data_IF_736064909581
#
_entry.id   IF_736064909581
#
_cell.length_a   1.000
_cell.length_b   1.000
_cell.length_c   1.000
_cell.angle_alpha   90.00
_cell.angle_beta   90.00
_cell.angle_gamma   90.00
#
_symmetry.space_group_name_H-M   'P 1'
#
loop_
_entity.id
_entity.type
_entity.pdbx_description
1 polymer ?
#
# COMPACT_ATOMS: atom_id res chain seq x y z
N UNK A 1 -43.39 50.94 -12.87
CA UNK A 1 -43.65 49.96 -13.43
C UNK A 1 -42.25 48.98 -14.01
N UNK A 2 -43.02 47.76 -13.49
CA UNK A 2 -41.53 46.74 -12.96
C UNK A 2 -40.96 46.30 -13.79
N UNK A 3 -39.59 46.19 -13.17
CA UNK A 3 -39.35 44.32 -13.18
C UNK A 3 -37.67 44.37 -12.81
N UNK A 4 -37.67 43.96 -11.38
CA UNK A 4 -36.73 43.54 -10.97
C UNK A 4 -36.32 42.25 -12.33
N UNK A 5 -34.85 41.59 -12.19
CA UNK A 5 -34.78 40.24 -12.87
C UNK A 5 -33.78 39.86 -11.94
N UNK A 6 -34.24 38.85 -10.96
CA UNK A 6 -33.76 38.39 -10.29
C UNK A 6 -32.28 37.40 -10.75
N UNK A 7 -31.38 37.87 -10.03
CA UNK A 7 -30.04 36.69 -9.73
C UNK A 7 -30.04 35.74 -9.04
N UNK A 8 -29.84 34.42 -9.48
CA UNK A 8 -30.11 33.11 -8.64
C UNK A 8 -29.00 33.76 -7.47
N UNK A 9 -29.38 33.81 -6.32
CA UNK A 9 -28.68 33.20 -5.62
C UNK A 9 -28.44 31.94 -5.18
N UNK A 10 -27.25 31.67 -5.31
CA UNK A 10 -26.70 30.14 -4.83
C UNK A 10 -26.36 30.16 -3.34
N UNK A 11 -27.46 29.61 -2.45
CA UNK A 11 -27.22 29.88 -1.11
C UNK A 11 -26.31 28.03 -0.97
N UNK A 12 -25.24 28.04 -1.21
CA UNK A 12 -24.26 26.83 -0.09
C UNK A 12 -24.42 27.31 0.87
N UNK A 13 -25.38 26.15 1.38
CA UNK A 13 -24.96 25.50 2.52
C UNK A 13 -23.89 25.08 2.78
N UNK A 14 -23.42 25.74 4.20
CA UNK A 14 -22.07 25.24 4.69
C UNK A 14 -22.11 23.58 4.84
N UNK A 15 -21.49 22.90 4.40
CA UNK A 15 -21.52 21.65 3.86
C UNK A 15 -20.23 21.18 5.85
N UNK A 16 -21.15 20.39 6.89
CA UNK A 16 -20.21 20.45 7.87
C UNK A 16 -18.66 19.79 7.92
N UNK A 17 -18.18 20.94 8.46
CA UNK A 17 -15.89 20.57 8.60
C UNK A 17 -16.27 18.91 9.05
N UNK A 18 -16.19 18.40 7.97
CA UNK A 18 -15.45 17.27 8.54
C UNK A 18 -14.37 16.83 9.49
N UNK A 19 -14.53 15.84 10.31
CA UNK A 19 -14.29 15.80 11.58
C UNK A 19 -12.69 15.67 11.39
N UNK A 20 -11.60 15.73 12.26
CA UNK A 20 -10.64 16.12 12.31
C UNK A 20 -9.87 15.19 12.22
N UNK A 21 -9.26 14.76 10.82
CA UNK A 21 -8.88 13.75 10.09
C UNK A 21 -7.63 13.09 10.59
N UNK A 22 -7.72 12.18 11.33
CA UNK A 22 -5.86 11.71 12.23
C UNK A 22 -4.96 11.46 11.51
N UNK A 23 -4.02 12.35 11.46
CA UNK A 23 -3.29 11.86 10.54
C UNK A 23 -1.86 11.76 11.19
N UNK A 24 -1.36 10.32 11.75
CA UNK A 24 -0.50 9.79 12.13
C UNK A 24 0.99 9.83 11.55
N UNK A 25 1.90 10.61 12.09
CA UNK A 25 2.96 10.85 11.96
C UNK A 25 3.72 9.72 12.14
N UNK A 26 5.19 8.81 11.47
CA UNK A 26 5.91 8.01 11.35
C UNK A 26 7.19 8.91 12.37
N UNK A 27 7.38 8.96 13.68
CA UNK A 27 8.34 10.13 14.02
C UNK A 27 9.76 9.44 13.92
N UNK A 28 10.23 8.26 13.64
CA UNK A 28 11.64 7.83 14.00
C UNK A 28 12.18 9.17 14.77
N UNK A 29 12.28 8.59 16.62
CA UNK A 29 13.11 9.58 17.42
C UNK A 29 13.72 8.24 18.26
N UNK A 30 14.95 8.40 18.39
CA UNK A 30 15.94 8.39 19.47
C UNK A 30 15.65 9.39 20.61
N UNK A 31 14.94 9.39 21.84
CA UNK A 31 15.05 10.66 23.18
C UNK A 31 14.90 12.02 22.72
N UNK A 32 13.81 12.57 23.09
CA UNK A 32 13.92 13.40 23.84
C UNK A 32 11.91 13.92 24.17
N UNK A 33 11.64 14.21 24.97
CA UNK A 33 10.46 14.27 25.88
C UNK A 33 10.12 15.94 26.00
N UNK A 34 9.45 16.57 24.93
CA UNK A 34 9.05 17.75 25.19
C UNK A 34 7.47 17.51 26.22
N UNK A 35 7.23 18.21 27.30
CA UNK A 35 5.97 17.94 28.01
C UNK A 35 4.96 18.92 27.11
N UNK A 36 3.98 18.49 26.56
CA UNK A 36 2.40 19.32 26.17
C UNK A 36 1.26 18.40 25.39
N UNK A 37 0.46 18.51 25.96
CA UNK A 37 -0.78 17.85 25.23
C UNK A 37 -1.27 18.23 24.00
N UNK A 38 -0.42 18.08 23.11
CA UNK A 38 -0.07 18.30 21.26
C UNK A 38 -0.62 16.77 20.56
N UNK A 39 0.40 16.32 21.16
CA UNK A 39 0.03 14.50 20.69
C UNK A 39 -0.90 13.44 21.48
N UNK A 40 -1.44 12.81 20.40
CA UNK A 40 -2.56 11.66 21.39
C UNK A 40 -1.69 10.55 21.85
N UNK A 41 -0.99 10.31 20.87
CA UNK A 41 -0.20 9.08 21.56
C UNK A 41 1.09 8.40 21.32
N UNK A 42 2.08 8.24 21.30
CA UNK A 42 2.97 7.77 21.29
C UNK A 42 3.26 6.20 21.20
N UNK A 43 3.94 5.58 20.41
CA UNK A 43 3.86 3.95 19.88
C UNK A 43 5.29 4.23 19.76
N UNK A 44 6.42 3.32 20.64
CA UNK A 44 7.59 2.68 20.19
C UNK A 44 7.44 1.75 18.81
N UNK A 45 7.73 1.72 17.34
CA UNK A 45 7.58 0.80 16.65
C UNK A 45 9.05 -0.26 16.48
N UNK A 46 10.28 -0.17 16.90
CA UNK A 46 11.20 -0.78 16.91
C UNK A 46 12.64 -0.29 17.28
N UNK A 47 13.91 -0.34 17.51
CA UNK A 47 15.12 0.08 17.72
C UNK A 47 15.08 1.46 17.18
N UNK A 48 15.61 2.38 17.50
CA UNK A 48 15.07 3.98 17.00
C UNK A 48 14.28 4.38 16.33
N UNK A 49 13.05 3.98 16.39
CA UNK A 49 11.58 4.18 15.91
C UNK A 49 10.76 4.56 16.90
N UNK A 50 9.90 5.90 16.80
CA UNK A 50 9.18 6.35 17.43
C UNK A 50 7.88 6.74 16.33
N UNK A 51 6.83 5.93 16.91
CA UNK A 51 5.35 6.53 16.15
C UNK A 51 4.78 7.46 16.99
N UNK A 52 4.50 9.24 16.67
CA UNK A 52 3.98 10.03 17.33
C UNK A 52 2.75 10.57 16.57
N UNK A 53 1.49 10.43 17.36
CA UNK A 53 0.29 10.34 16.39
C UNK A 53 -0.42 11.98 16.79
N UNK A 54 -0.29 13.09 16.59
CA UNK A 54 -0.63 13.95 16.15
C UNK A 54 -2.26 14.52 16.04
N UNK A 55 -2.89 15.25 16.46
CA UNK A 55 -4.56 15.55 16.72
C UNK A 55 -4.94 16.32 15.76
N UNK A 56 -3.71 17.47 15.02
CA UNK A 56 -4.01 18.43 14.11
C UNK A 56 -3.03 18.34 12.81
N UNK A 57 -3.70 18.23 11.68
CA UNK A 57 -2.67 18.44 10.69
C UNK A 57 -1.64 19.44 10.89
N UNK A 58 -1.64 20.58 11.41
CA UNK A 58 -1.03 21.90 11.25
C UNK A 58 0.15 21.58 12.38
N UNK A 59 -0.07 20.63 13.54
CA UNK A 59 0.88 20.93 14.41
C UNK A 59 1.34 19.56 14.32
N UNK A 60 1.15 18.58 13.01
CA UNK A 60 2.09 17.29 12.74
C UNK A 60 2.96 18.35 11.34
N UNK A 61 2.58 19.35 10.71
CA UNK A 61 3.36 20.00 9.73
C UNK A 61 4.22 20.88 10.29
N UNK A 62 4.25 21.49 11.30
CA UNK A 62 4.87 22.37 12.27
C UNK A 62 6.22 21.46 12.95
N UNK A 63 5.67 20.26 13.37
CA UNK A 63 6.42 19.60 13.82
C UNK A 63 7.91 18.67 13.13
N UNK A 64 7.31 18.87 12.13
CA UNK A 64 8.49 18.57 11.17
C UNK A 64 9.58 19.16 10.71
N UNK A 65 9.28 20.59 10.88
CA UNK A 65 10.11 21.74 10.21
C UNK A 65 10.77 22.18 12.10
N UNK A 66 10.66 21.82 12.78
CA UNK A 66 11.21 22.06 14.16
C UNK A 66 12.63 22.06 14.30
N UNK A 67 13.07 23.26 14.89
CA UNK A 67 14.74 23.00 15.07
C UNK A 67 15.42 22.49 15.85
N UNK A 68 14.24 21.83 16.81
CA UNK A 68 14.69 21.12 18.01
C UNK A 68 14.93 19.94 17.92
N UNK A 69 14.28 19.16 16.34
CA UNK A 69 14.53 17.76 15.98
C UNK A 69 15.66 17.95 15.23
N UNK A 70 16.60 19.08 14.30
CA UNK A 70 17.37 18.67 13.16
C UNK A 70 18.52 19.52 14.66
N UNK A 71 18.54 20.23 15.59
CA UNK A 71 19.79 20.37 16.80
C UNK A 71 20.43 18.71 17.09
N UNK A 72 19.45 17.69 17.71
CA UNK A 72 19.32 16.64 17.92
C UNK A 72 19.70 15.43 16.64
N UNK A 73 19.69 15.77 15.35
CA UNK A 73 19.73 14.65 14.39
C UNK A 73 18.68 13.98 13.94
N UNK A 74 17.78 14.34 14.50
CA UNK A 74 16.22 13.31 14.18
C UNK A 74 15.81 13.96 13.34
N UNK A 75 15.16 12.62 12.29
CA UNK A 75 14.30 12.70 11.20
C UNK A 75 13.25 12.55 11.20
N UNK A 76 12.21 13.47 11.16
CA UNK A 76 11.11 13.41 11.47
C UNK A 76 10.43 12.91 9.75
N UNK A 77 9.72 12.08 9.97
CA UNK A 77 8.69 11.27 8.52
C UNK A 77 7.42 10.53 8.64
N UNK A 78 7.08 11.56 7.48
CA UNK A 78 5.65 11.03 7.07
C UNK A 78 5.74 9.92 6.28
N UNK A 79 5.16 8.61 6.60
CA UNK A 79 4.91 7.66 5.58
C UNK A 79 4.00 8.14 4.27
N UNK A 80 4.26 7.08 3.12
CA UNK A 80 3.83 7.77 1.81
C UNK A 80 2.40 7.35 1.25
N UNK A 81 2.23 6.14 2.65
CA UNK A 81 0.94 5.52 2.58
C UNK A 81 -0.18 6.44 3.49
N UNK A 82 0.46 7.49 4.08
CA UNK A 82 -0.42 8.26 4.94
C UNK A 82 -0.85 9.66 4.37
N UNK A 83 0.43 9.91 3.46
CA UNK A 83 -0.06 11.52 2.90
C UNK A 83 -0.78 10.89 0.94
N UNK A 84 -0.82 9.71 0.37
CA UNK A 84 -1.05 9.55 -0.61
C UNK A 84 -1.49 7.87 -0.99
N UNK A 85 -2.38 7.99 -1.77
CA UNK A 85 -2.89 6.63 -2.57
C UNK A 85 -2.85 6.41 -3.91
N UNK A 86 -2.34 4.92 -4.37
CA UNK A 86 -2.48 4.73 -5.48
C UNK A 86 -3.15 4.29 -6.44
N UNK A 87 -3.98 4.42 -7.39
CA UNK A 87 -4.47 3.57 -7.90
C UNK A 87 -4.38 3.24 -9.89
N UNK A 88 -4.70 2.07 -10.04
CA UNK A 88 -4.69 2.28 -11.58
C UNK A 88 -6.02 2.34 -12.85
N UNK A 89 -5.50 2.31 -13.52
CA UNK A 89 -6.61 2.34 -14.94
C UNK A 89 -6.59 1.56 -15.62
N UNK A 90 -7.19 0.73 -16.41
CA UNK A 90 -6.53 -0.25 -17.34
C UNK A 90 -7.53 0.48 -18.89
N UNK A 91 -6.69 -0.52 -19.70
CA UNK A 91 -8.18 -0.14 -21.23
C UNK A 91 -7.84 1.59 -21.58
N UNK A 92 -6.44 2.06 -21.31
CA UNK A 92 -6.03 3.35 -21.90
C UNK A 92 -5.50 3.44 -23.06
N UNK A 93 -6.16 4.24 -24.32
CA UNK A 93 -4.89 4.02 -25.81
C UNK A 93 -3.50 4.49 -25.23
N UNK A 94 -2.48 4.08 -26.28
CA UNK A 94 -1.34 4.55 -25.77
C UNK A 94 -0.77 5.64 -26.56
N UNK A 95 -1.83 6.49 -27.29
CA UNK A 95 -1.44 7.60 -28.07
C UNK A 95 -1.40 8.85 -26.82
N UNK A 96 -2.22 9.10 -26.05
CA UNK A 96 -2.23 9.59 -25.16
C UNK A 96 -1.13 9.75 -23.99
N UNK A 97 -0.23 10.58 -24.12
CA UNK A 97 1.23 10.37 -23.83
C UNK A 97 1.49 11.25 -22.42
N UNK A 98 1.28 12.97 -23.11
CA UNK A 98 1.92 13.85 -22.37
C UNK A 98 0.98 14.76 -21.18
N UNK A 99 -0.76 14.85 -21.68
CA UNK A 99 -1.34 15.41 -21.34
C UNK A 99 -2.35 15.02 -20.21
N UNK A 100 -2.04 13.67 -19.78
CA UNK A 100 -2.83 12.71 -18.76
C UNK A 100 -3.40 13.84 -17.37
N UNK A 101 -2.41 14.15 -17.37
CA UNK A 101 -2.60 14.55 -15.40
C UNK A 101 -3.73 15.86 -15.33
N UNK A 102 -3.66 16.74 -17.06
CA UNK A 102 -4.26 17.80 -17.08
C UNK A 102 -5.72 17.74 -17.41
N UNK A 103 -6.13 16.09 -18.27
CA UNK A 103 -7.05 15.86 -18.56
C UNK A 103 -8.29 15.24 -17.39
N UNK A 104 -7.27 14.32 -16.15
CA UNK A 104 -8.25 13.94 -15.59
C UNK A 104 -9.22 14.76 -15.09
N UNK A 105 -10.75 14.54 -15.06
CA UNK A 105 -11.14 15.15 -14.22
C UNK A 105 -11.78 14.42 -12.95
N UNK A 106 -11.94 14.22 -11.73
CA UNK A 106 -12.30 14.10 -10.44
C UNK A 106 -11.81 14.80 -9.19
N UNK A 107 -12.59 14.52 -8.42
CA UNK A 107 -12.84 15.25 -7.22
C UNK A 107 -11.61 15.35 -6.24
N UNK A 108 -10.34 14.76 -6.34
CA UNK A 108 -9.43 14.46 -5.62
C UNK A 108 -8.21 14.73 -5.96
N UNK A 109 -7.61 15.91 -5.50
CA UNK A 109 -6.30 15.84 -6.35
C UNK A 109 -5.12 15.14 -6.86
N UNK A 110 -5.28 14.91 -7.69
CA UNK A 110 -3.83 14.38 -8.45
C UNK A 110 -2.47 14.86 -8.08
N UNK A 111 -1.78 13.72 -7.46
CA UNK A 111 -0.16 13.95 -7.53
C UNK A 111 0.59 14.04 -8.39
N UNK A 112 0.60 12.31 -8.82
CA UNK A 112 1.38 12.28 -10.17
C UNK A 112 0.58 11.04 -11.00
N UNK A 113 1.16 10.95 -12.59
CA UNK A 113 0.35 10.14 -13.36
C UNK A 113 1.73 9.60 -13.87
N UNK A 114 1.62 8.25 -14.40
CA UNK A 114 2.66 7.00 -14.79
C UNK A 114 1.91 6.04 -15.61
N UNK A 115 2.08 6.05 -16.59
CA UNK A 115 2.21 5.01 -17.62
C UNK A 115 2.98 4.05 -17.16
N UNK A 116 2.29 2.45 -16.96
CA UNK A 116 3.43 1.21 -16.80
C UNK A 116 3.63 1.09 -18.23
N UNK A 117 4.97 0.27 -17.85
CA UNK A 117 5.49 -0.99 -19.20
C UNK A 117 5.46 -2.35 -18.74
N UNK A 118 4.86 -3.20 -20.14
CA UNK A 118 5.11 -4.42 -19.91
C UNK A 118 6.32 -4.83 -20.52
N UNK A 119 7.18 -6.27 -19.99
CA UNK A 119 8.14 -6.62 -20.35
C UNK A 119 7.91 -7.51 -22.04
N UNK A 120 8.47 -7.48 -22.83
CA UNK A 120 8.37 -8.17 -24.00
C UNK A 120 9.42 -9.13 -24.24
N UNK A 121 9.17 -10.50 -24.20
CA UNK A 121 10.72 -11.29 -24.67
C UNK A 121 10.27 -11.99 -26.02
N UNK A 122 10.79 -11.57 -26.83
CA UNK A 122 11.50 -12.36 -28.42
C UNK A 122 12.29 -13.31 -28.31
N UNK A 123 10.89 -14.57 -28.37
CA UNK A 123 11.69 -16.02 -28.59
C UNK A 123 11.99 -16.12 -29.77
N UNK A 124 12.15 -15.25 -30.81
CA UNK A 124 12.17 -15.27 -32.07
C UNK A 124 13.51 -15.10 -32.66
N UNK A 125 13.98 -13.52 -32.20
CA UNK A 125 15.98 -13.75 -32.52
C UNK A 125 16.51 -14.23 -31.79
N UNK A 126 17.49 -14.58 -32.94
CA UNK A 126 18.60 -15.80 -32.71
C UNK A 126 19.57 -15.50 -31.82
N UNK A 127 19.34 -14.29 -30.88
CA UNK A 127 20.11 -13.62 -30.12
C UNK A 127 19.94 -13.96 -28.83
N UNK A 128 20.03 -14.79 -27.65
CA UNK A 128 19.55 -15.07 -26.09
C UNK A 128 19.59 -12.99 -25.72
N UNK A 129 18.32 -13.10 -25.31
CA UNK A 129 18.23 -12.55 -24.41
C UNK A 129 17.96 -11.05 -24.96
N UNK A 130 16.87 -10.06 -25.49
CA UNK A 130 16.75 -9.17 -26.13
C UNK A 130 15.40 -8.53 -24.94
N UNK A 131 15.61 -8.34 -23.70
CA UNK A 131 14.37 -7.80 -23.20
C UNK A 131 14.31 -6.51 -23.31
N UNK A 132 12.57 -6.28 -24.17
CA UNK A 132 12.31 -4.59 -24.50
C UNK A 132 11.23 -4.22 -23.33
N UNK A 133 11.40 -3.18 -22.92
CA UNK A 133 9.86 -2.47 -22.33
C UNK A 133 9.25 -2.00 -22.96
N UNK A 134 7.58 -1.86 -23.18
CA UNK A 134 6.95 -1.40 -24.14
C UNK A 134 5.98 -0.88 -22.88
N UNK A 135 5.18 0.76 -23.47
CA UNK A 135 3.97 1.43 -22.92
C UNK A 135 2.85 0.18 -22.60
N UNK A 136 2.20 0.06 -21.64
CA UNK A 136 0.90 -0.75 -21.44
C UNK A 136 0.03 0.13 -21.96
N UNK A 137 -1.46 -0.34 -21.66
CA UNK A 137 -2.80 0.71 -21.76
C UNK A 137 -2.91 0.41 -20.13
N UNK A 138 -1.44 0.64 -19.19
CA UNK A 138 -2.43 0.52 -18.38
C UNK A 138 -1.86 1.72 -17.25
N UNK A 139 -2.12 2.87 -16.38
CA UNK A 139 -1.89 3.63 -16.01
C UNK A 139 -1.90 3.86 -14.44
N UNK A 140 -0.63 4.10 -13.80
CA UNK A 140 -1.07 4.21 -12.29
C UNK A 140 -1.00 5.58 -11.82
N UNK A 141 -1.94 6.27 -11.17
CA UNK A 141 -2.28 7.42 -10.81
C UNK A 141 -2.42 8.00 -9.56
N UNK A 142 -1.43 8.72 -9.35
CA UNK A 142 -1.17 8.79 -7.31
C UNK A 142 -1.90 9.37 -6.98
N UNK A 143 -3.24 9.89 -5.92
CA UNK A 143 -3.82 10.89 -5.89
C UNK A 143 -3.49 11.47 -4.45
N UNK A 144 -3.72 12.54 -3.76
CA UNK A 144 -3.21 12.86 -2.69
C UNK A 144 -4.43 12.52 -2.15
N UNK A 145 -4.34 12.43 -0.47
CA UNK A 145 -5.10 11.68 0.62
C UNK A 145 -4.86 10.49 1.22
N UNK A 146 -6.50 10.32 1.60
CA UNK A 146 -6.13 9.21 1.97
C UNK A 146 -7.11 7.73 1.28
N UNK A 147 -8.17 8.60 1.22
CA UNK A 147 -9.20 7.87 -0.40
C UNK A 147 -8.93 7.95 -1.73
N UNK A 148 -9.31 6.77 -2.25
CA UNK A 148 -9.47 6.92 -3.63
C UNK A 148 -10.32 6.51 -4.48
N UNK A 149 -10.63 6.93 -4.73
CA UNK A 149 -12.14 7.70 -5.83
C UNK A 149 -12.46 6.23 -6.46
N UNK A 150 -14.00 5.83 -6.70
CA UNK A 150 -14.04 4.31 -7.32
C UNK A 150 -13.86 4.70 -8.99
N UNK A 151 -14.33 5.58 -9.65
CA UNK A 151 -14.26 6.10 -10.59
C UNK A 151 -13.61 7.63 -10.81
N UNK A 152 -12.81 7.96 -12.35
CA UNK A 152 -12.49 8.79 -12.62
C UNK A 152 -12.56 9.17 -14.13
N UNK A 153 -13.01 10.69 -14.76
CA UNK A 153 -13.02 10.79 -16.14
C UNK A 153 -12.24 11.08 -16.68
N UNK A 154 -11.67 10.80 -17.97
CA UNK A 154 -10.41 10.83 -18.82
C UNK A 154 -11.23 11.16 -20.45
N UNK A 155 -11.13 12.48 -20.88
CA UNK A 155 -11.73 12.75 -21.65
C UNK A 155 -12.98 12.23 -22.48
N UNK A 156 -13.59 12.34 -21.37
CA UNK A 156 -15.16 12.07 -21.44
C UNK A 156 -15.77 10.91 -21.32
N UNK A 157 -14.37 10.20 -20.88
CA UNK A 157 -14.29 8.40 -20.67
C UNK A 157 -14.29 8.37 -19.18
N UNK A 158 -15.37 7.41 -18.86
CA UNK A 158 -15.02 6.94 -17.19
C UNK A 158 -14.70 5.76 -17.19
N UNK A 159 -13.84 5.64 -16.29
CA UNK A 159 -12.91 4.47 -15.96
C UNK A 159 -13.05 3.86 -14.45
N UNK A 160 -13.33 2.86 -14.59
CA UNK A 160 -12.67 2.13 -12.61
C UNK A 160 -11.30 1.88 -12.26
N UNK A 161 -11.22 3.30 -11.14
CA UNK A 161 -9.79 3.05 -10.42
C UNK A 161 -9.73 1.88 -9.90
N UNK A 162 -8.71 0.97 -9.91
CA UNK A 162 -8.34 -0.16 -8.91
C UNK A 162 -7.31 0.25 -8.08
N UNK A 163 -7.04 -0.56 -6.78
CA UNK A 163 -6.12 -0.22 -5.92
C UNK A 163 -5.17 -0.20 -6.49
N UNK A 164 -3.54 -0.01 -6.40
CA UNK A 164 -2.57 -0.65 -6.85
C UNK A 164 -1.85 -1.31 -6.01
N UNK A 165 -1.42 -2.70 -6.35
CA UNK A 165 -0.89 -3.71 -5.37
C UNK A 165 0.21 -3.53 -6.10
N UNK A 166 1.46 -3.35 -4.95
CA UNK A 166 2.83 -3.89 -6.13
C UNK A 166 3.29 -5.63 -5.74
N UNK A 167 4.31 -6.04 -6.76
CA UNK A 167 4.44 -7.04 -6.50
C UNK A 167 5.34 -7.56 -5.44
N UNK A 168 5.82 -6.55 -4.91
CA UNK A 168 6.56 -7.16 -3.87
C UNK A 168 5.66 -7.21 -2.45
N UNK A 169 4.68 -6.21 -2.45
CA UNK A 169 3.48 -6.14 -1.60
C UNK A 169 2.80 -7.65 -1.82
N UNK A 170 2.31 -8.05 -2.83
CA UNK A 170 1.72 -9.32 -3.37
C UNK A 170 2.21 -10.58 -2.76
N UNK A 171 3.61 -10.78 -3.10
CA UNK A 171 4.36 -11.51 -2.76
C UNK A 171 4.94 -11.95 -0.48
N UNK A 172 4.83 -10.69 -0.44
CA UNK A 172 4.69 -10.30 1.43
C UNK A 172 3.27 -10.95 1.52
N UNK A 173 2.04 -10.35 1.15
CA UNK A 173 0.73 -10.83 1.16
C UNK A 173 0.68 -12.38 1.29
N UNK A 174 1.34 -12.65 0.16
CA UNK A 174 0.89 -14.78 0.18
C UNK A 174 2.12 -15.25 1.18
N UNK A 175 2.94 -14.56 1.39
CA UNK A 175 3.98 -15.14 2.38
C UNK A 175 3.70 -15.63 3.62
N UNK A 176 3.21 -14.01 3.89
CA UNK A 176 2.14 -13.76 5.31
C UNK A 176 1.01 -14.58 5.52
N UNK A 177 0.35 -14.90 4.80
CA UNK A 177 -0.58 -16.09 4.18
C UNK A 177 -0.37 -17.11 5.09
N UNK A 178 0.19 -17.47 3.97
CA UNK A 178 1.15 -18.80 4.27
C UNK A 178 1.86 -18.92 5.41
N UNK A 179 2.15 -18.40 6.16
CA UNK A 179 2.92 -18.30 7.24
C UNK A 179 1.47 -18.48 8.71
N UNK A 180 0.60 -17.74 8.53
CA UNK A 180 -0.91 -17.80 9.51
C UNK A 180 -1.37 -19.00 8.77
N UNK A 181 -1.27 -19.62 8.07
CA UNK A 181 -2.30 -20.90 7.67
C UNK A 181 -1.46 -21.96 8.51
N UNK A 182 0.32 -21.91 7.89
CA UNK A 182 0.96 -23.07 8.88
C UNK A 182 1.07 -22.71 10.25
N UNK A 183 -0.02 -23.15 11.18
CA UNK A 183 0.68 -23.15 12.55
C UNK A 183 1.74 -24.23 12.96
N UNK A 184 2.85 -23.11 13.78
CA UNK A 184 3.76 -24.04 14.17
C UNK A 184 3.30 -25.42 15.20
N UNK A 185 2.39 -25.41 15.41
CA UNK A 185 1.93 -26.52 16.33
C UNK A 185 1.23 -27.66 14.74
N UNK A 186 0.60 -27.30 13.63
CA UNK A 186 0.68 -28.32 12.53
C UNK A 186 1.98 -28.79 12.63
N UNK A 187 2.98 -27.94 12.44
CA UNK A 187 4.03 -28.37 11.57
C UNK A 187 4.95 -29.49 12.92
N UNK A 188 5.14 -28.67 14.12
CA UNK A 188 5.01 -29.52 15.45
C UNK A 188 4.27 -31.24 15.03
N UNK A 189 3.03 -31.10 15.35
CA UNK A 189 1.67 -32.31 15.37
C UNK A 189 2.48 -33.38 13.87
N UNK A 190 2.94 -32.57 12.78
CA UNK A 190 3.57 -33.26 11.48
C UNK A 190 4.85 -34.28 11.89
N UNK A 191 5.57 -33.12 12.49
CA UNK A 191 7.05 -33.59 12.75
C UNK A 191 7.01 -34.60 13.96
N UNK A 192 6.52 -34.57 14.99
CA UNK A 192 5.98 -35.70 15.74
C UNK A 192 5.30 -37.36 15.77
N UNK A 193 4.66 -36.93 14.35
CA UNK A 193 4.19 -37.84 13.71
C UNK A 193 4.72 -39.04 12.70
N UNK A 194 5.67 -38.25 11.91
CA UNK A 194 7.21 -38.78 11.61
C UNK A 194 7.83 -39.32 12.53
N UNK A 195 8.16 -38.78 13.22
CA UNK A 195 9.28 -39.22 14.27
C UNK A 195 8.45 -40.87 14.91
N UNK A 196 7.21 -40.34 15.31
CA UNK A 196 6.13 -41.79 15.68
C UNK A 196 6.13 -42.79 15.10
N UNK A 197 6.03 -42.11 13.57
CA UNK A 197 5.89 -43.86 12.47
C UNK A 197 7.18 -44.54 12.34
N UNK A 198 8.48 -43.48 12.67
CA UNK A 198 9.80 -43.99 12.59
C UNK A 198 10.09 -45.18 13.56
N UNK A 199 9.12 -45.07 14.83
CA UNK A 199 9.42 -45.90 15.71
C UNK A 199 8.66 -47.04 15.72
N UNK A 200 7.77 -47.61 14.95
CA UNK A 200 7.07 -48.53 15.11
C UNK A 200 7.52 -49.75 13.61
N UNK A 201 8.48 -49.85 13.86
CA UNK A 201 9.08 -51.44 12.82
C UNK A 201 8.78 -52.56 14.09
N UNK A 202 8.55 -53.47 14.42
CA UNK A 202 8.60 -54.39 15.26
C UNK A 202 9.80 -55.52 14.28
N UNK A 203 10.78 -56.15 15.38
CA UNK A 203 11.57 -57.08 14.40
C UNK A 203 10.78 -57.93 14.58
N UNK A 204 10.25 -58.37 13.45
CA UNK A 204 9.91 -59.95 12.76
C UNK A 204 10.73 -60.73 13.06
N UNK A 205 10.92 -61.98 13.77
CA UNK A 205 12.05 -62.99 14.19
C UNK A 205 12.09 -64.01 13.12
N UNK A 206 12.84 -64.88 13.07
CA UNK A 206 13.15 -66.12 12.26
C UNK A 206 11.42 -67.11 12.90
N UNK A 207 11.23 -67.78 11.46
CA UNK A 207 11.15 -69.44 12.31
C UNK A 207 11.20 -70.14 10.87
N UNK A 208 12.17 -71.18 10.93
CA UNK A 208 12.51 -72.00 10.10
C UNK A 208 11.21 -72.45 9.10
N UNK A 209 12.10 -73.18 7.78
CA UNK A 209 11.87 -74.21 7.04
C UNK A 209 11.17 -76.19 7.81
N UNK A 210 10.17 -76.25 7.17
CA UNK A 210 10.52 -77.98 6.56
C UNK A 210 9.78 -78.37 5.50
N UNK A 211 10.51 -78.69 4.57
CA UNK A 211 9.98 -80.10 3.42
C UNK A 211 8.64 -80.11 3.08
N UNK A 212 8.45 -80.39 2.08
CA UNK A 212 7.88 -81.61 0.98
C UNK A 212 6.36 -81.78 0.88
N UNK A 213 5.92 -81.01 -0.21
CA UNK A 213 5.56 -82.08 -1.38
C UNK A 213 5.29 -81.42 -2.95
#
# INVERSE_FOLDING_TARGET
>A
MNSAKDLPMFSSSISPIPPPHFIPLLLIVLSAHPPNRIYSKQKKLGFSKILVHMKTREAANKFINNSALIDKNLIAFIPPFRTSRQGIIRNVPTDITEELKKEIICPFAVASVRRLNRKIINSFESDPESVRYVPSKTISISFKGQFLPKYIFLHMVCYKVNTFVSKILMLLLSSLWLYTTLNVKDILAALIALIGCMRLTPPSEYQSSPYMR
#
